data_IF_890680411578
#
_entry.id   IF_890680411578
#
_cell.length_a   1.000
_cell.length_b   1.000
_cell.length_c   1.000
_cell.angle_alpha   90.00
_cell.angle_beta   90.00
_cell.angle_gamma   90.00
#
_symmetry.space_group_name_H-M   'P 1'
#
loop_
_entity.id
_entity.type
_entity.pdbx_description
1 polymer ?
#
# COMPACT_ATOMS: atom_id res chain seq x y z
N UNK A 1 -30.00 49.92 -61.27
CA UNK A 1 -30.66 48.89 -60.94
C UNK A 1 -30.93 48.70 -59.86
N UNK A 2 -32.21 48.43 -59.25
CA UNK A 2 -32.91 47.52 -58.87
C UNK A 2 -32.68 46.43 -58.21
N UNK A 3 -32.81 46.48 -57.09
CA UNK A 3 -34.12 45.62 -56.12
C UNK A 3 -33.90 44.18 -55.53
N UNK A 4 -33.75 44.33 -54.88
CA UNK A 4 -34.99 43.17 -53.86
C UNK A 4 -34.76 41.75 -54.13
N UNK A 5 -35.06 40.90 -53.51
CA UNK A 5 -35.98 40.12 -52.51
C UNK A 5 -35.13 38.89 -51.51
N UNK A 6 -36.23 38.51 -50.92
CA UNK A 6 -36.32 37.73 -50.05
C UNK A 6 -36.59 36.63 -50.66
N UNK A 7 -36.89 34.99 -50.32
CA UNK A 7 -37.91 34.24 -50.13
C UNK A 7 -37.40 32.73 -49.71
N UNK A 8 -38.60 32.40 -49.10
CA UNK A 8 -38.73 31.55 -48.28
C UNK A 8 -39.17 29.95 -48.42
N UNK A 9 -39.44 28.85 -47.69
CA UNK A 9 -40.62 27.71 -48.06
C UNK A 9 -40.35 26.15 -48.28
N UNK A 10 -40.56 25.38 -47.04
CA UNK A 10 -40.72 24.09 -47.30
C UNK A 10 -41.31 23.79 -48.33
N UNK A 11 -41.40 21.56 -48.30
CA UNK A 11 -42.22 21.12 -48.53
C UNK A 11 -41.18 19.81 -48.08
N UNK A 12 -41.52 18.94 -47.17
CA UNK A 12 -43.09 18.21 -46.93
C UNK A 12 -43.19 16.92 -47.54
N UNK A 13 -43.85 15.23 -46.82
CA UNK A 13 -44.35 15.04 -47.08
C UNK A 13 -43.95 13.32 -46.07
N UNK A 14 -43.89 12.78 -45.60
CA UNK A 14 -45.38 12.01 -44.80
C UNK A 14 -45.42 10.44 -44.72
N UNK A 15 -46.44 10.46 -43.94
CA UNK A 15 -46.43 8.53 -44.21
C UNK A 15 -45.96 7.81 -42.89
N UNK A 16 -46.44 7.25 -42.03
CA UNK A 16 -47.80 7.10 -40.99
C UNK A 16 -47.66 6.60 -40.02
N UNK A 17 -49.30 6.31 -38.99
CA UNK A 17 -49.29 6.17 -38.01
C UNK A 17 -49.01 4.91 -37.70
N UNK A 18 -49.40 4.69 -35.93
CA UNK A 18 -50.57 4.71 -35.19
C UNK A 18 -49.83 4.45 -33.92
N UNK A 19 -50.89 5.30 -33.03
CA UNK A 19 -50.93 5.02 -31.51
C UNK A 19 -51.18 3.79 -31.16
N UNK A 20 -50.95 3.41 -29.78
CA UNK A 20 -51.86 3.79 -27.99
C UNK A 20 -51.13 3.36 -26.93
N UNK A 21 -52.28 3.99 -26.27
CA UNK A 21 -51.83 4.75 -24.88
C UNK A 21 -51.60 3.35 -24.20
N UNK A 22 -51.01 3.68 -23.10
CA UNK A 22 -52.06 3.38 -21.38
C UNK A 22 -51.66 1.76 -21.28
N UNK A 23 -50.61 1.45 -20.23
CA UNK A 23 -51.07 0.89 -19.01
C UNK A 23 -50.51 0.04 -18.24
N UNK A 24 -49.73 0.44 -16.68
CA UNK A 24 -49.81 -0.35 -15.43
C UNK A 24 -48.99 -1.76 -15.38
N UNK A 25 -48.17 -1.49 -14.52
CA UNK A 25 -47.61 -2.90 -13.25
C UNK A 25 -46.72 -3.19 -13.86
N UNK A 26 -45.27 -3.66 -13.11
CA UNK A 26 -44.12 -4.64 -13.23
C UNK A 26 -43.19 -3.85 -12.29
N UNK A 27 -43.81 -4.34 -10.83
CA UNK A 27 -42.31 -4.28 -10.21
C UNK A 27 -41.35 -4.93 -10.68
N UNK A 28 -40.24 -4.90 -10.43
CA UNK A 28 -39.14 -5.84 -10.32
C UNK A 28 -37.87 -5.08 -10.09
N UNK A 29 -37.22 -4.51 -8.79
CA UNK A 29 -35.72 -4.07 -8.46
C UNK A 29 -35.25 -5.09 -8.20
N UNK A 30 -34.36 -5.72 -8.52
CA UNK A 30 -33.67 -6.64 -7.63
C UNK A 30 -32.43 -5.52 -7.34
N UNK A 31 -32.05 -5.10 -6.24
CA UNK A 31 -31.16 -5.38 -5.12
C UNK A 31 -31.72 -6.03 -3.75
N UNK A 32 -30.86 -6.64 -3.11
CA UNK A 32 -29.75 -6.71 -3.07
C UNK A 32 -28.81 -8.22 -3.08
N UNK A 33 -28.59 -9.06 -3.55
CA UNK A 33 -27.08 -9.98 -3.72
C UNK A 33 -26.30 -9.55 -2.80
N UNK A 34 -26.53 -10.00 -1.25
CA UNK A 34 -25.19 -9.52 -0.13
C UNK A 34 -24.91 -10.92 -0.43
N UNK A 35 -23.61 -11.01 -1.43
CA UNK A 35 -22.71 -12.20 -0.95
C UNK A 35 -21.71 -11.53 0.20
N UNK A 36 -22.38 -12.06 1.15
CA UNK A 36 -21.98 -11.84 2.48
C UNK A 36 -20.42 -13.18 2.47
N UNK A 37 -19.68 -12.93 1.62
CA UNK A 37 -18.17 -13.76 1.96
C UNK A 37 -18.54 -14.20 3.07
N UNK A 38 -18.86 -15.22 3.51
CA UNK A 38 -18.55 -15.80 4.80
C UNK A 38 -16.55 -15.80 5.30
N UNK A 39 -15.87 -14.64 5.65
CA UNK A 39 -14.35 -14.37 5.85
C UNK A 39 -14.74 -16.00 7.37
N UNK A 40 -14.63 -17.35 6.78
CA UNK A 40 -13.73 -18.52 7.77
C UNK A 40 -12.96 -17.47 8.59
N UNK A 41 -13.34 -17.36 9.85
CA UNK A 41 -12.63 -16.61 11.10
C UNK A 41 -11.00 -17.61 11.16
N UNK A 42 -10.28 -17.26 10.48
CA UNK A 42 -9.14 -17.66 10.51
C UNK A 42 -8.04 -16.80 10.73
N UNK A 43 -7.54 -17.11 12.26
CA UNK A 43 -6.41 -16.47 12.74
C UNK A 43 -6.51 -15.21 12.05
N UNK A 44 -7.41 -14.04 12.77
CA UNK A 44 -7.47 -12.56 12.50
C UNK A 44 -6.20 -11.72 13.09
N UNK A 45 -5.53 -11.92 12.70
CA UNK A 45 -4.28 -11.84 13.51
C UNK A 45 -4.47 -9.81 13.50
N UNK A 46 -3.25 -9.49 14.72
CA UNK A 46 -3.40 -8.74 15.30
C UNK A 46 -2.82 -7.18 13.87
N UNK A 47 -4.24 -6.19 14.42
CA UNK A 47 -3.99 -5.10 13.68
C UNK A 47 -2.80 -4.01 14.69
N UNK A 48 -2.02 -3.52 14.06
CA UNK A 48 -0.86 -2.03 14.73
C UNK A 48 -1.25 -0.69 14.12
N UNK A 49 -1.92 0.34 14.58
CA UNK A 49 -1.65 1.23 14.03
C UNK A 49 -1.35 2.21 14.83
N UNK A 50 -0.65 3.45 14.19
CA UNK A 50 0.13 4.51 15.04
C UNK A 50 1.06 5.37 13.98
N UNK A 51 2.26 5.62 14.46
CA UNK A 51 3.23 6.45 13.69
C UNK A 51 4.81 5.75 13.94
N UNK A 52 5.24 6.10 12.79
CA UNK A 52 6.45 5.42 12.13
C UNK A 52 7.16 7.07 12.34
N UNK A 53 8.55 6.88 12.46
CA UNK A 53 9.61 7.97 12.17
C UNK A 53 10.91 6.81 11.21
N UNK A 54 10.93 6.93 10.17
CA UNK A 54 11.77 6.28 9.50
C UNK A 54 12.73 7.12 8.92
N UNK A 55 14.04 6.62 9.09
CA UNK A 55 15.13 7.40 8.03
C UNK A 55 15.62 6.23 7.07
N UNK A 56 15.44 6.80 5.94
CA UNK A 56 15.64 6.93 4.59
C UNK A 56 17.04 6.83 3.95
N UNK A 57 17.61 6.67 3.70
CA UNK A 57 19.72 6.39 3.74
C UNK A 57 19.79 6.16 2.33
N UNK A 58 20.39 7.41 1.34
CA UNK A 58 20.96 7.35 0.31
C UNK A 58 21.14 5.97 -0.74
N UNK A 59 21.04 4.81 -0.15
CA UNK A 59 21.34 3.47 -0.91
C UNK A 59 19.82 2.73 -0.64
N UNK A 60 18.72 3.25 -0.46
CA UNK A 60 17.20 3.25 -0.45
C UNK A 60 16.91 2.03 0.85
N UNK A 61 18.11 2.06 1.86
CA UNK A 61 17.58 0.94 2.97
C UNK A 61 16.84 1.84 4.07
N UNK A 62 16.35 1.39 4.21
CA UNK A 62 15.34 2.06 5.42
C UNK A 62 15.71 1.97 7.25
N UNK A 63 15.64 2.80 7.81
CA UNK A 63 15.55 2.26 9.27
C UNK A 63 14.95 3.05 10.36
N UNK A 64 14.07 2.80 11.24
CA UNK A 64 13.05 3.78 11.56
C UNK A 64 12.27 2.95 13.27
N UNK A 65 11.33 3.44 13.61
CA UNK A 65 10.63 2.94 15.02
C UNK A 65 9.01 3.39 14.65
N UNK A 66 8.41 2.58 15.00
CA UNK A 66 7.04 2.39 14.72
C UNK A 66 6.56 2.43 16.01
N UNK A 67 5.22 3.01 16.55
CA UNK A 67 4.84 3.00 17.95
C UNK A 67 3.41 2.96 17.61
N UNK A 68 3.06 1.94 18.30
CA UNK A 68 1.69 1.34 18.27
C UNK A 68 0.57 2.81 18.96
N UNK A 69 -0.26 3.38 18.76
CA UNK A 69 -1.00 3.91 19.69
C UNK A 69 -2.34 3.33 19.94
N UNK A 70 -3.12 2.99 21.28
CA UNK A 70 -2.92 4.33 22.04
C UNK A 70 -1.65 3.58 23.35
N UNK A 71 -1.50 2.44 23.15
CA UNK A 71 -0.44 1.67 24.18
C UNK A 71 0.91 1.94 24.26
N UNK A 72 1.38 2.69 22.96
CA UNK A 72 3.13 3.00 23.05
C UNK A 72 4.07 2.06 22.65
N UNK A 73 3.53 1.34 22.34
CA UNK A 73 4.32 -0.26 22.02
C UNK A 73 5.65 0.44 20.93
N UNK A 74 6.56 0.36 21.13
CA UNK A 74 7.45 0.76 20.30
C UNK A 74 8.15 -0.93 19.43
N UNK A 75 8.23 -0.55 18.46
CA UNK A 75 8.79 -1.62 17.36
C UNK A 75 10.15 -1.28 16.54
N UNK A 76 10.72 -1.85 16.32
CA UNK A 76 12.15 -1.45 15.34
C UNK A 76 11.75 -1.90 13.23
N UNK A 77 12.25 -0.64 12.93
CA UNK A 77 11.80 -1.17 11.28
C UNK A 77 13.34 -1.45 10.92
N UNK A 78 13.58 -1.86 10.28
CA UNK A 78 15.12 -2.35 9.63
C UNK A 78 14.56 -2.84 8.01
N UNK A 79 14.54 -1.97 6.57
CA UNK A 79 14.05 -2.67 5.32
C UNK A 79 15.90 -2.34 4.30
N UNK A 80 15.83 -3.80 3.98
CA UNK A 80 16.94 -3.70 3.01
C UNK A 80 16.10 -3.56 1.33
N UNK A 81 16.88 -3.08 0.57
CA UNK A 81 16.55 -2.96 -0.67
C UNK A 81 17.16 -4.34 -1.38
N UNK A 82 16.20 -5.14 -1.90
CA UNK A 82 16.10 -6.33 -2.84
C UNK A 82 17.09 -5.77 -4.25
N UNK A 83 18.15 -6.12 -4.23
CA UNK A 83 18.85 -5.30 -5.67
C UNK A 83 19.24 -6.77 -6.79
N UNK A 84 17.60 -6.44 -7.83
CA UNK A 84 18.24 -7.44 -8.98
C UNK A 84 17.84 -6.87 -10.10
N UNK A 85 18.31 -7.38 -11.37
CA UNK A 85 18.31 -6.70 -12.59
C UNK A 85 17.09 -6.11 -13.22
N UNK A 86 16.97 -4.58 -13.34
CA UNK A 86 15.63 -4.37 -13.51
C UNK A 86 15.25 -4.59 -15.09
N UNK A 87 14.54 -5.13 -15.13
CA UNK A 87 13.58 -5.38 -16.03
C UNK A 87 11.44 -4.73 -15.36
N UNK A 88 11.80 -3.42 -14.76
CA UNK A 88 10.71 -3.13 -13.98
C UNK A 88 10.14 -2.24 -15.08
N UNK A 89 9.79 -2.21 -15.92
CA UNK A 89 9.01 -0.89 -16.35
C UNK A 89 8.23 0.48 -15.82
N UNK A 90 8.13 0.37 -14.12
CA UNK A 90 7.61 0.92 -13.38
C UNK A 90 8.17 1.69 -12.93
N UNK A 91 8.66 2.76 -13.48
CA UNK A 91 9.26 4.13 -13.11
C UNK A 91 10.30 3.90 -12.29
N UNK A 92 10.90 5.30 -12.49
CA UNK A 92 12.69 4.73 -11.65
C UNK A 92 12.72 5.05 -9.73
N UNK A 93 11.00 5.40 -9.29
CA UNK A 93 10.75 5.54 -7.83
C UNK A 93 10.15 4.28 -7.40
N UNK A 94 10.23 3.41 -8.04
CA UNK A 94 9.55 1.90 -7.84
C UNK A 94 10.94 1.13 -7.00
N UNK A 95 10.80 0.73 -5.59
CA UNK A 95 11.76 -0.79 -4.76
C UNK A 95 11.09 -1.27 -4.20
N UNK A 96 11.53 -2.22 -4.14
CA UNK A 96 11.01 -3.72 -3.30
C UNK A 96 12.29 -3.81 -2.15
N UNK A 97 11.35 -4.09 -0.92
CA UNK A 97 12.09 -3.64 0.54
C UNK A 97 11.95 -5.04 1.34
N UNK A 98 13.15 -5.71 1.72
CA UNK A 98 12.90 -6.54 2.73
C UNK A 98 12.80 -5.88 4.23
N UNK A 99 11.60 -5.66 4.32
CA UNK A 99 11.07 -5.23 5.55
C UNK A 99 11.18 -6.04 6.97
N UNK A 100 12.09 -5.90 7.78
CA UNK A 100 12.18 -6.31 9.03
C UNK A 100 10.96 -5.52 10.12
N UNK A 101 10.56 -5.72 10.89
CA UNK A 101 9.71 -5.24 12.07
C UNK A 101 9.49 -6.34 13.45
N UNK A 102 10.89 -5.55 14.35
CA UNK A 102 11.60 -6.10 15.59
C UNK A 102 10.49 -5.44 16.50
N UNK A 103 10.26 -6.67 17.50
CA UNK A 103 9.50 -6.48 18.88
C UNK A 103 10.46 -6.82 19.68
N UNK A 104 11.31 -5.24 20.48
CA UNK A 104 11.94 -5.27 21.36
C UNK A 104 12.11 -6.07 22.60
N UNK A 105 10.25 -5.77 22.44
CA UNK A 105 10.27 -6.73 24.21
C UNK A 105 9.87 -8.15 24.32
N UNK A 106 9.63 -8.89 23.42
CA UNK A 106 9.60 -10.32 22.67
C UNK A 106 10.80 -10.53 22.33
N UNK A 107 11.82 -9.68 21.98
CA UNK A 107 13.09 -10.31 21.04
C UNK A 107 12.66 -10.99 19.91
N UNK A 108 11.85 -10.58 19.51
CA UNK A 108 10.79 -11.43 17.77
C UNK A 108 11.02 -10.72 16.91
N UNK A 109 11.19 -10.93 15.98
CA UNK A 109 11.39 -10.55 14.24
C UNK A 109 10.41 -10.75 13.47
N UNK A 110 9.73 -10.09 12.35
CA UNK A 110 8.57 -10.61 11.60
C UNK A 110 9.42 -9.78 10.09
N UNK A 111 9.80 -10.93 8.99
CA UNK A 111 10.31 -10.46 8.38
C UNK A 111 9.09 -10.48 6.74
N UNK A 112 9.02 -9.23 5.67
CA UNK A 112 8.19 -8.99 4.84
C UNK A 112 9.06 -8.38 3.55
N UNK A 113 7.80 -8.89 2.63
CA UNK A 113 8.40 -8.12 1.51
C UNK A 113 7.85 -6.58 0.82
N UNK A 114 7.92 -5.66 1.03
CA UNK A 114 6.98 -4.15 1.24
C UNK A 114 7.72 -3.61 -0.47
N UNK A 115 6.60 -2.95 -1.07
CA UNK A 115 6.77 -2.26 -2.16
C UNK A 115 7.33 -0.75 -1.15
N UNK A 116 8.49 0.21 -1.69
CA UNK A 116 8.36 1.44 -1.22
C UNK A 116 8.39 2.44 -2.92
N UNK A 117 7.68 3.40 -2.69
CA UNK A 117 7.63 4.38 -3.71
C UNK A 117 7.80 5.97 -2.77
N UNK A 118 8.36 6.58 -3.70
CA UNK A 118 8.52 8.23 -3.64
C UNK A 118 9.68 7.71 -2.91
N UNK A 119 10.70 9.04 -3.59
CA UNK A 119 12.14 9.55 -3.56
C UNK A 119 12.47 10.28 -2.38
N UNK A 120 12.00 11.02 -1.71
CA UNK A 120 12.46 11.07 -0.60
C UNK A 120 10.88 11.08 0.82
N UNK A 121 10.03 11.58 0.09
CA UNK A 121 8.54 10.99 0.94
C UNK A 121 8.25 9.65 0.34
N UNK A 122 8.47 8.91 1.16
CA UNK A 122 8.47 7.32 1.38
C UNK A 122 6.54 6.93 1.32
N UNK A 123 6.66 6.32 0.41
CA UNK A 123 5.14 5.31 0.95
C UNK A 123 5.89 3.69 0.95
N UNK A 124 4.91 2.96 1.89
CA UNK A 124 5.48 2.00 2.05
C UNK A 124 4.04 1.14 1.72
N UNK A 125 3.79 -0.04 0.94
CA UNK A 125 2.68 -0.85 0.53
C UNK A 125 3.05 -2.02 0.46
N UNK A 126 2.01 -3.19 0.60
CA UNK A 126 2.11 -4.20 0.15
C UNK A 126 2.37 -4.12 -1.65
N UNK A 127 2.45 -5.43 -2.11
CA UNK A 127 2.97 -5.36 -3.76
C UNK A 127 1.45 -5.90 -4.01
N UNK A 128 1.06 -5.29 -4.92
CA UNK A 128 -0.60 -5.36 -5.37
C UNK A 128 0.01 -5.74 -6.78
N UNK A 129 0.89 -6.36 -7.58
CA UNK A 129 1.00 -6.99 -8.43
C UNK A 129 2.37 -7.33 -8.97
N UNK A 130 2.60 -8.69 -8.53
CA UNK A 130 4.19 -9.22 -8.95
C UNK A 130 3.98 -9.53 -10.54
N UNK A 131 5.21 -9.18 -11.22
CA UNK A 131 5.27 -9.35 -12.19
C UNK A 131 6.86 -10.16 -12.26
N UNK A 132 6.72 -11.63 -13.24
CA UNK A 132 7.80 -12.37 -13.51
C UNK A 132 8.23 -12.90 -11.64
N UNK A 133 10.19 -12.24 -12.21
CA UNK A 133 10.74 -12.68 -10.90
C UNK A 133 10.12 -12.08 -10.02
N UNK A 134 9.63 -11.25 -9.67
CA UNK A 134 9.01 -10.40 -7.93
C UNK A 134 8.44 -11.98 -7.50
N UNK A 135 7.83 -12.27 -8.07
CA UNK A 135 7.58 -13.50 -7.66
C UNK A 135 7.86 -14.75 -7.01
N UNK A 136 8.44 -14.99 -7.95
CA UNK A 136 10.00 -16.32 -7.59
C UNK A 136 10.53 -15.30 -6.03
N UNK A 137 10.56 -14.05 -5.88
CA UNK A 137 11.58 -13.46 -4.47
C UNK A 137 10.41 -13.48 -3.87
N UNK A 138 9.25 -12.61 -3.65
CA UNK A 138 8.24 -12.91 -2.47
C UNK A 138 8.02 -14.22 -2.55
N UNK A 139 8.14 -15.14 -3.15
CA UNK A 139 7.57 -16.48 -2.67
C UNK A 139 8.83 -17.26 -2.22
N UNK A 140 9.94 -17.26 -2.47
CA UNK A 140 11.09 -17.17 -1.43
C UNK A 140 11.26 -16.44 0.04
N UNK A 141 10.95 -15.40 -0.03
CA UNK A 141 10.83 -14.56 1.48
C UNK A 141 9.92 -15.25 2.36
N UNK A 142 8.85 -15.21 1.13
CA UNK A 142 7.29 -15.84 1.97
C UNK A 142 7.69 -16.98 2.54
N UNK A 143 8.39 -18.15 1.73
CA UNK A 143 8.75 -19.35 2.53
C UNK A 143 9.89 -19.62 3.25
N UNK A 144 10.65 -18.73 3.12
CA UNK A 144 11.68 -18.31 4.72
C UNK A 144 10.85 -18.51 5.92
N UNK A 145 9.76 -17.53 5.68
CA UNK A 145 9.64 -16.53 6.65
C UNK A 145 8.48 -17.16 7.46
N UNK A 146 7.36 -17.40 6.42
CA UNK A 146 5.75 -18.32 6.45
C UNK A 146 5.27 -17.20 5.84
N UNK A 147 4.27 -18.15 5.26
CA UNK A 147 2.68 -17.51 4.33
C UNK A 147 1.66 -16.75 5.11
N UNK A 148 2.23 -15.99 6.00
CA UNK A 148 1.18 -15.16 6.86
C UNK A 148 0.89 -14.11 5.78
N UNK A 149 -0.38 -13.49 5.99
CA UNK A 149 -0.85 -12.50 4.71
C UNK A 149 -1.15 -11.54 5.89
N UNK A 150 0.23 -10.48 5.57
CA UNK A 150 0.44 -9.30 6.87
C UNK A 150 -0.19 -7.95 5.75
N UNK A 151 -0.51 -7.22 5.91
CA UNK A 151 -1.09 -5.93 5.26
C UNK A 151 -0.17 -4.91 6.48
N UNK A 152 0.67 -4.19 5.68
CA UNK A 152 1.41 -2.98 5.62
C UNK A 152 1.16 -1.67 4.73
N UNK A 153 0.87 -0.38 5.49
CA UNK A 153 0.70 0.36 4.46
C UNK A 153 1.75 2.11 5.89
N UNK A 154 2.26 2.45 4.79
CA UNK A 154 3.05 3.28 5.48
C UNK A 154 2.73 4.54 4.64
N UNK A 155 2.63 5.98 5.21
CA UNK A 155 2.48 7.39 4.18
C UNK A 155 3.15 8.52 5.03
N UNK A 156 4.39 8.50 4.64
CA UNK A 156 5.04 9.90 4.84
C UNK A 156 3.95 11.22 5.01
N UNK A 157 3.84 11.84 6.08
CA UNK A 157 2.79 13.34 6.27
C UNK A 157 4.14 14.55 6.71
N UNK A 158 5.19 14.00 7.30
CA UNK A 158 6.32 14.89 7.36
C UNK A 158 7.60 14.57 7.03
N UNK A 159 8.55 15.04 6.49
CA UNK A 159 9.66 14.77 5.38
C UNK A 159 10.45 15.99 6.20
N UNK A 160 11.49 15.76 7.13
CA UNK A 160 12.81 16.48 7.36
C UNK A 160 13.90 15.87 6.51
N UNK A 161 14.58 17.60 6.24
CA UNK A 161 16.04 16.63 5.29
C UNK A 161 17.14 17.22 5.85
N UNK A 162 17.97 17.31 5.16
CA UNK A 162 19.37 18.72 5.84
C UNK A 162 19.61 18.18 7.26
N UNK A 163 19.77 19.31 7.91
CA UNK A 163 20.01 19.67 9.46
C UNK A 163 18.94 19.34 9.97
N UNK A 164 17.25 19.47 9.89
CA UNK A 164 16.46 19.11 10.75
C UNK A 164 16.24 17.05 10.30
N UNK A 165 17.05 16.76 9.80
CA UNK A 165 16.91 15.22 9.73
C UNK A 165 18.37 14.86 10.92
N UNK A 166 18.87 15.48 10.54
CA UNK A 166 20.36 14.60 11.13
C UNK A 166 20.17 15.37 12.47
N UNK A 167 19.50 15.97 13.05
CA UNK A 167 18.84 16.91 14.42
C UNK A 167 18.04 15.46 14.79
N UNK A 168 17.60 15.38 14.56
CA UNK A 168 16.23 14.14 14.50
C UNK A 168 16.90 12.47 15.03
N UNK A 169 17.69 12.46 13.77
CA UNK A 169 18.49 11.01 13.68
C UNK A 169 19.40 11.31 15.08
N UNK A 170 20.44 12.21 15.13
CA UNK A 170 21.16 12.04 16.51
C UNK A 170 20.61 12.01 17.92
N UNK A 171 18.86 12.34 18.05
CA UNK A 171 18.06 12.01 18.82
C UNK A 171 18.00 10.66 18.95
N UNK A 172 17.15 10.05 18.16
CA UNK A 172 16.08 9.14 18.23
C UNK A 172 17.04 7.73 17.09
N UNK A 173 17.49 8.24 16.33
CA UNK A 173 18.73 6.65 15.80
C UNK A 173 20.34 7.20 15.72
N UNK A 174 20.84 7.28 16.59
CA UNK A 174 22.30 7.52 16.83
C UNK A 174 23.16 7.08 15.73
N UNK A 175 23.14 5.82 15.70
CA UNK A 175 23.37 4.65 14.88
C UNK A 175 23.72 5.38 13.50
N UNK A 176 22.82 6.38 12.57
CA UNK A 176 22.69 6.42 11.49
C UNK A 176 22.83 7.70 10.89
N UNK A 177 23.77 8.87 12.05
CA UNK A 177 24.71 9.79 11.97
C UNK A 177 25.78 10.07 10.92
N UNK A 178 25.23 11.15 10.20
CA UNK A 178 25.92 11.28 9.06
C UNK A 178 26.27 10.12 7.75
N UNK A 179 25.32 9.55 7.94
CA UNK A 179 24.85 8.98 6.44
C UNK A 179 23.71 9.93 5.68
N UNK A 180 23.66 10.92 5.90
CA UNK A 180 22.75 11.78 4.78
C UNK A 180 21.79 11.26 4.93
N UNK A 181 21.02 10.72 5.57
CA UNK A 181 19.43 10.16 5.65
C UNK A 181 18.54 11.29 5.67
N UNK A 182 17.66 11.34 4.75
CA UNK A 182 15.72 11.99 4.99
C UNK A 182 15.34 10.95 5.73
N UNK A 183 14.34 12.00 6.89
CA UNK A 183 13.47 11.15 8.06
C UNK A 183 12.23 11.59 7.25
N UNK A 184 11.39 10.58 7.66
CA UNK A 184 10.17 10.43 7.04
C UNK A 184 9.28 10.03 8.21
N UNK A 185 8.24 10.75 8.31
CA UNK A 185 7.18 10.48 9.75
C UNK A 185 6.33 10.54 9.07
N UNK A 186 5.38 9.40 9.50
CA UNK A 186 3.74 9.36 9.12
C UNK A 186 3.15 8.62 10.14
N UNK A 187 1.78 8.35 9.31
CA UNK A 187 1.01 7.33 9.72
C UNK A 187 1.58 5.77 9.28
N UNK A 188 1.32 4.77 10.10
CA UNK A 188 1.14 3.32 10.06
C UNK A 188 0.74 2.38 10.44
N UNK A 189 -0.05 1.59 9.58
CA UNK A 189 -0.98 0.91 9.46
C UNK A 189 -0.18 -0.91 9.64
N UNK A 190 -0.63 -2.00 10.38
CA UNK A 190 -0.28 -3.28 10.62
C UNK A 190 -1.04 -4.22 10.45
N UNK A 191 -1.56 -4.93 9.44
CA UNK A 191 -2.81 -6.02 9.79
C UNK A 191 -2.37 -7.39 9.28
N UNK A 192 -2.73 -8.33 10.64
CA UNK A 192 -2.71 -10.20 10.40
C UNK A 192 -1.28 -10.59 10.59
N UNK A 193 -0.44 -9.59 11.39
CA UNK A 193 1.31 -9.85 11.95
C UNK A 193 0.59 -10.39 13.09
N UNK A 194 1.26 -11.76 13.58
CA UNK A 194 0.93 -12.54 14.66
C UNK A 194 2.53 -12.33 15.24
N UNK A 195 3.16 -11.36 16.09
CA UNK A 195 4.41 -11.16 16.80
C UNK A 195 4.32 -12.39 17.83
N UNK A 196 3.17 -12.84 18.24
CA UNK A 196 3.08 -13.62 19.54
C UNK A 196 3.21 -15.53 19.56
N UNK A 197 2.66 -15.69 17.68
CA UNK A 197 2.53 -17.05 17.70
C UNK A 197 4.82 -18.28 17.15
N UNK A 198 4.55 -19.03 17.80
CA UNK A 198 6.10 -19.40 17.95
C UNK A 198 6.21 -20.14 16.29
N UNK A 199 6.86 -19.65 15.95
CA UNK A 199 7.30 -20.75 14.13
C UNK A 199 8.16 -22.10 15.01
N UNK A 200 7.36 -22.61 15.65
CA UNK A 200 7.34 -24.05 15.90
C UNK A 200 8.70 -24.66 14.71
N UNK A 201 9.65 -25.12 14.78
CA UNK A 201 10.06 -26.01 13.51
C UNK A 201 9.62 -27.04 12.85
N UNK A 202 8.86 -27.04 11.82
CA UNK A 202 8.20 -28.33 11.23
C UNK A 202 9.24 -29.10 11.59
N UNK A 203 9.56 -30.05 12.18
CA UNK A 203 10.65 -31.27 11.67
C UNK A 203 10.11 -31.61 10.70
N UNK A 204 11.44 -31.89 10.06
CA UNK A 204 11.57 -33.18 8.83
C UNK A 204 10.83 -34.07 9.43
N UNK A 205 10.06 -35.02 8.61
CA UNK A 205 10.38 -36.68 9.41
C UNK A 205 10.63 -37.36 7.87
#
# INVERSE_FOLDING_TARGET
>A
MMASESDEVAQSVFGAGGATESQAKGNHQPAPAEALQNVEDGDAGETLEGVASIALLPSGAISGHFIRLPDSICYGLQGTPISYERECSRGEDYRLLKLTIIDFKCKREKVLVVECRGHDAARLQNIDHLHGWEDDIVGLVEKEHGNQKVLLSFECETLKADKDAEDHIIKYMPNLRGLDAVVNIGKMCISGINLKEDDEPKGEN
#
